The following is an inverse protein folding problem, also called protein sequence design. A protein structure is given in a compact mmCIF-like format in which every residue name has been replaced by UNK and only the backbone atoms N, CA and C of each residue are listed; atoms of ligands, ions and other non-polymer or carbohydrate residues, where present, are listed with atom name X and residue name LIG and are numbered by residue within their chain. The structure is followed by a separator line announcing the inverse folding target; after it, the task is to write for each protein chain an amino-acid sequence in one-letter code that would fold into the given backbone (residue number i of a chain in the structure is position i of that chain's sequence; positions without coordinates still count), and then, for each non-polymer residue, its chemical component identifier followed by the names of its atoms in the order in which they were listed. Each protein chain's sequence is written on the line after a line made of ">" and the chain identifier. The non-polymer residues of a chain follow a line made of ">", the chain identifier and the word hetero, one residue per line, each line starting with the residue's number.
data_IF_207268510475
#
_entry.id   IF_207268510475
#
_cell.length_a   1.000
_cell.length_b   1.000
_cell.length_c   1.000
_cell.angle_alpha   90.00
_cell.angle_beta   90.00
_cell.angle_gamma   90.00
#
_symmetry.space_group_name_H-M   'P 1'
#
loop_
_entity.id
_entity.type
_entity.pdbx_description
1 polymer ?
#
# COMPACT_ATOMS: atom_id res chain seq x y z
N UNK A 1 5.39 12.81 2.62
CA UNK A 1 3.90 11.95 3.00
C UNK A 1 3.25 11.62 1.13
N UNK A 2 2.02 10.95 1.04
CA UNK A 2 1.63 10.73 0.03
C UNK A 2 0.68 9.92 -0.01
N UNK A 3 -0.71 9.43 -0.73
CA UNK A 3 -1.85 9.16 -0.30
C UNK A 3 -1.78 7.68 -2.13
N UNK A 4 -1.81 6.71 -1.14
CA UNK A 4 -2.31 5.42 -2.28
C UNK A 4 -3.70 5.14 -2.03
N UNK A 5 -4.70 4.75 -3.45
CA UNK A 5 -5.69 4.17 -3.38
C UNK A 5 -5.73 3.33 -4.16
N UNK A 6 -6.23 1.99 -3.17
CA UNK A 6 -6.10 1.12 -3.98
C UNK A 6 -7.93 0.35 -4.35
N UNK A 7 -7.80 -0.73 -5.07
CA UNK A 7 -9.50 -1.08 -6.16
C UNK A 7 -9.13 -2.29 -6.02
N UNK A 8 -9.52 -2.92 -4.78
CA UNK A 8 -9.07 -4.30 -5.20
C UNK A 8 -11.10 -5.09 -5.52
N UNK A 9 -10.69 -6.12 -6.25
CA UNK A 9 -11.41 -6.73 -6.96
C UNK A 9 -12.38 -7.92 -5.77
N UNK A 10 -11.64 -7.99 -5.16
CA UNK A 10 -12.54 -8.84 -3.28
C UNK A 10 -13.02 -7.48 -2.37
N UNK A 11 -13.62 -8.10 -2.14
CA UNK A 11 -14.59 -7.27 -0.34
C UNK A 11 -13.94 -7.57 0.48
N UNK A 12 -12.83 -6.63 1.24
CA UNK A 12 -12.40 -6.96 2.59
C UNK A 12 -12.54 -5.47 3.49
N UNK A 13 -12.52 -5.91 4.80
CA UNK A 13 -12.47 -4.41 5.69
C UNK A 13 -11.00 -4.49 6.86
N UNK A 14 -10.49 -3.49 6.88
CA UNK A 14 -9.61 -3.66 7.99
C UNK A 14 -8.49 -2.30 7.92
N UNK A 15 -7.88 -2.14 9.38
CA UNK A 15 -7.49 -1.46 8.89
C UNK A 15 -5.59 -1.58 9.18
N UNK A 16 -4.89 -0.96 7.95
CA UNK A 16 -3.77 -0.97 7.79
C UNK A 16 -2.67 -0.03 8.50
N UNK A 17 -1.99 -0.36 9.68
CA UNK A 17 -1.40 0.39 10.96
C UNK A 17 0.38 -0.31 10.93
N UNK A 18 1.40 0.15 9.75
CA UNK A 18 2.29 0.07 10.23
C UNK A 18 3.32 1.20 10.44
N UNK A 19 4.47 1.27 10.94
CA UNK A 19 5.17 2.12 11.39
C UNK A 19 4.81 3.62 10.18
N UNK A 20 5.11 3.06 9.28
CA UNK A 20 5.48 4.53 7.78
C UNK A 20 3.92 4.65 7.20
N UNK A 21 2.58 3.49 7.24
CA UNK A 21 1.90 3.32 6.72
C UNK A 21 0.74 3.48 7.18
N UNK A 22 -0.48 4.24 7.51
CA UNK A 22 -1.58 4.15 7.84
C UNK A 22 -2.84 4.25 7.30
N UNK A 23 -3.60 3.35 6.98
CA UNK A 23 -4.82 2.77 5.85
C UNK A 23 -5.93 2.32 6.65
N UNK A 24 -7.19 2.26 6.10
CA UNK A 24 -7.89 1.49 5.78
C UNK A 24 -8.87 1.17 4.65
N UNK A 25 -9.07 -0.25 4.99
CA UNK A 25 -9.90 -0.75 3.98
C UNK A 25 -11.50 -0.44 4.16
N UNK A 26 -12.27 -0.47 2.85
CA UNK A 26 -13.62 -0.11 2.90
C UNK A 26 -14.22 -0.67 1.83
N UNK A 27 -14.13 -2.35 1.95
CA UNK A 27 -14.64 -3.21 0.95
C UNK A 27 -13.77 -3.29 -0.13
N UNK A 28 -14.12 -2.46 -1.35
CA UNK A 28 -13.72 -2.62 -2.29
C UNK A 28 -12.41 -1.42 -2.53
N UNK A 29 -12.25 -0.37 -1.52
CA UNK A 29 -11.72 0.83 -1.85
C UNK A 29 -10.72 0.56 -0.44
N UNK A 30 -9.11 0.87 -0.87
CA UNK A 30 -8.32 1.08 0.17
C UNK A 30 -7.57 2.41 0.52
N UNK A 31 -7.54 3.12 1.46
CA UNK A 31 -6.91 4.16 1.60
C UNK A 31 -5.87 4.41 2.35
N UNK A 32 -4.43 4.20 1.70
CA UNK A 32 -3.60 4.64 2.54
C UNK A 32 -2.55 6.13 2.74
N UNK A 33 -2.22 6.38 3.83
CA UNK A 33 -1.46 7.56 4.12
C UNK A 33 -0.17 7.19 4.11
N UNK A 34 0.95 7.36 3.32
CA UNK A 34 2.52 7.06 3.56
C UNK A 34 3.27 7.95 4.07
N UNK A 35 4.36 7.78 5.44
CA UNK A 35 5.18 9.08 5.15
C UNK A 35 6.41 8.57 5.47
N UNK A 36 6.67 8.50 4.40
CA UNK A 36 8.04 8.18 3.31
C UNK A 36 8.34 8.61 2.22
N UNK A 37 9.46 8.71 1.60
CA UNK A 37 9.56 9.50 0.45
C UNK A 37 8.85 8.23 -0.47
N UNK A 38 8.43 8.81 -1.96
CA UNK A 38 7.86 8.44 -2.80
C UNK A 38 8.96 7.55 -3.49
N UNK A 39 9.95 8.22 -3.70
CA UNK A 39 11.27 7.31 -4.89
C UNK A 39 11.37 6.16 -3.79
N UNK A 40 11.65 6.15 -2.34
CA UNK A 40 11.49 4.38 -1.77
C UNK A 40 10.14 3.97 -2.16
N UNK A 41 9.42 4.21 -1.43
CA UNK A 41 7.93 3.66 -2.11
C UNK A 41 7.87 2.74 -3.37
N UNK A 42 8.59 3.82 -4.50
CA UNK A 42 8.95 3.15 -5.65
C UNK A 42 9.49 1.78 -5.70
N UNK A 43 10.74 1.94 -5.10
CA UNK A 43 12.23 1.26 -5.42
C UNK A 43 11.76 -0.07 -4.40
N UNK A 44 11.28 -0.23 -3.30
CA UNK A 44 10.80 -0.95 -2.60
C UNK A 44 9.77 -1.82 -3.12
N UNK A 45 8.76 -1.38 -4.10
CA UNK A 45 7.31 -1.95 -4.59
C UNK A 45 8.12 -2.82 -6.24
N UNK A 46 9.22 -2.26 -6.80
CA UNK A 46 10.02 -3.07 -7.73
C UNK A 46 10.97 -4.01 -7.16
N UNK A 47 11.48 -3.93 -6.06
CA UNK A 47 12.52 -4.83 -5.79
C UNK A 47 11.38 -6.12 -5.18
N UNK A 48 10.32 -6.42 -4.54
CA UNK A 48 9.24 -7.37 -4.39
C UNK A 48 8.99 -7.59 -5.46
N UNK A 49 8.42 -7.06 -6.39
CA UNK A 49 8.05 -7.45 -7.52
C UNK A 49 8.80 -8.63 -8.25
N UNK A 50 10.12 -7.70 -8.11
CA UNK A 50 11.35 -8.85 -8.95
C UNK A 50 11.68 -10.09 -8.29
N UNK A 51 11.75 -9.93 -7.14
CA UNK A 51 12.01 -11.12 -6.07
C UNK A 51 10.62 -11.96 -5.75
N UNK A 52 9.29 -11.64 -6.30
CA UNK A 52 8.52 -12.86 -6.62
C UNK A 52 8.48 -13.34 -7.75
N UNK A 53 9.00 -13.25 -8.45
CA UNK A 53 9.36 -13.60 -10.20
C UNK A 53 10.09 -14.83 -9.88
N UNK A 54 11.31 -15.03 -9.32
CA UNK A 54 12.46 -15.93 -8.52
C UNK A 54 11.96 -17.13 -7.95
#
# INVERSE_FOLDING_TARGET
>A
MFLVIEVDRGYSFGIDWHKEIKGVRLGFIAIHVFNTRFEYFVKTMKEERENAMR
#
